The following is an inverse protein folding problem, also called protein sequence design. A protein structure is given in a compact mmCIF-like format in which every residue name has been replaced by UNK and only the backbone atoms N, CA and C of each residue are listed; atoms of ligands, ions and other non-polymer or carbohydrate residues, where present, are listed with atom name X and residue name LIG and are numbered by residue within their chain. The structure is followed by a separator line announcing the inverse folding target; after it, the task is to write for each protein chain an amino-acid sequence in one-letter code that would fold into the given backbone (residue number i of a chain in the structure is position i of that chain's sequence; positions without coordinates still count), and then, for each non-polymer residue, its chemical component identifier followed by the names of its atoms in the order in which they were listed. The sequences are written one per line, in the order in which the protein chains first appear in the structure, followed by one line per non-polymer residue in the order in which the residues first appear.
data_IF_643667287457
#
_entry.id   IF_643667287457
#
_cell.length_a   1.000
_cell.length_b   1.000
_cell.length_c   1.000
_cell.angle_alpha   90.00
_cell.angle_beta   90.00
_cell.angle_gamma   90.00
#
_symmetry.space_group_name_H-M   'P 1'
#
loop_
_entity.id
_entity.type
_entity.pdbx_description
1 polymer ?
#
# COMPACT_ATOMS: atom_id res chain seq x y z
N UNK A 1 -44.25 -30.06 53.19
CA UNK A 1 -44.37 -30.51 51.90
C UNK A 1 -45.19 -30.35 51.09
N UNK A 2 -45.39 -30.17 50.01
CA UNK A 2 -44.18 -29.93 48.67
C UNK A 2 -44.17 -28.72 48.05
N UNK A 3 -43.42 -28.20 47.14
CA UNK A 3 -42.80 -27.17 46.50
C UNK A 3 -43.58 -27.03 45.15
N UNK A 4 -44.14 -26.04 44.94
CA UNK A 4 -44.33 -25.26 43.28
C UNK A 4 -43.37 -23.81 42.72
N UNK A 5 -42.42 -24.24 41.96
CA UNK A 5 -41.67 -23.54 41.94
C UNK A 5 -42.65 -22.31 40.81
N UNK A 6 -42.98 -21.12 40.74
CA UNK A 6 -42.94 -19.98 39.50
C UNK A 6 -41.94 -20.37 38.65
N UNK A 7 -42.48 -20.17 37.24
CA UNK A 7 -41.31 -20.58 36.04
C UNK A 7 -40.77 -19.62 35.41
N UNK A 8 -39.77 -19.38 35.49
CA UNK A 8 -38.47 -18.97 34.41
C UNK A 8 -38.96 -19.15 32.96
N UNK A 9 -40.32 -17.97 32.30
CA UNK A 9 -40.19 -18.06 31.11
C UNK A 9 -39.63 -18.12 30.18
N UNK A 10 -39.29 -19.57 29.33
CA UNK A 10 -38.20 -19.48 28.51
C UNK A 10 -38.81 -19.31 26.92
N UNK A 11 -38.54 -17.52 26.50
CA UNK A 11 -38.58 -17.56 25.08
C UNK A 11 -37.29 -17.86 24.43
N UNK A 12 -37.52 -18.92 23.90
CA UNK A 12 -36.43 -19.45 23.43
C UNK A 12 -36.96 -20.16 21.89
N UNK A 13 -38.16 -19.56 21.31
CA UNK A 13 -38.10 -19.86 20.21
C UNK A 13 -37.25 -19.55 19.00
N UNK A 14 -36.20 -20.28 19.23
CA UNK A 14 -35.16 -19.92 18.19
C UNK A 14 -35.65 -21.54 16.44
N UNK A 15 -36.32 -20.18 15.99
CA UNK A 15 -36.90 -20.87 14.76
C UNK A 15 -35.71 -21.89 14.08
N UNK A 16 -36.10 -23.05 13.35
CA UNK A 16 -35.30 -24.26 12.93
C UNK A 16 -34.59 -23.25 11.67
N UNK A 17 -34.90 -22.10 11.15
CA UNK A 17 -33.87 -21.43 10.43
C UNK A 17 -32.88 -20.91 10.99
N UNK A 18 -32.68 -20.57 12.30
CA UNK A 18 -31.58 -19.85 12.91
C UNK A 18 -30.74 -21.15 13.01
N UNK A 19 -31.07 -22.21 13.59
CA UNK A 19 -30.71 -23.76 14.01
C UNK A 19 -29.88 -24.43 12.15
N UNK A 20 -30.50 -24.16 11.35
CA UNK A 20 -30.02 -24.14 9.76
C UNK A 20 -28.57 -23.19 9.15
N UNK A 21 -29.11 -22.14 9.88
CA UNK A 21 -28.17 -20.69 9.48
C UNK A 21 -26.55 -21.41 10.06
N UNK A 22 -26.89 -21.80 11.41
CA UNK A 22 -25.56 -21.62 12.66
C UNK A 22 -24.99 -22.99 11.56
N UNK A 23 -25.88 -23.84 10.96
CA UNK A 23 -25.42 -25.49 10.65
C UNK A 23 -24.45 -25.18 9.26
N UNK A 24 -25.37 -24.00 8.30
CA UNK A 24 -24.23 -24.08 6.92
C UNK A 24 -23.19 -23.00 7.78
N UNK A 25 -23.07 -22.03 8.23
CA UNK A 25 -21.38 -21.53 8.57
C UNK A 25 -20.81 -22.19 9.21
N UNK A 26 -20.89 -23.66 9.92
CA UNK A 26 -19.71 -24.42 10.32
C UNK A 26 -19.99 -25.41 9.48
N UNK A 27 -20.43 -25.96 8.57
CA UNK A 27 -19.79 -26.39 7.12
C UNK A 27 -18.87 -26.16 6.35
N UNK A 28 -19.51 -24.49 5.60
CA UNK A 28 -18.77 -23.61 5.37
C UNK A 28 -17.44 -23.17 5.42
N UNK A 29 -17.09 -22.97 7.20
CA UNK A 29 -15.84 -22.95 7.41
C UNK A 29 -14.56 -24.61 7.39
N UNK A 30 -15.55 -26.01 7.58
CA UNK A 30 -14.75 -26.91 7.56
C UNK A 30 -15.12 -27.61 5.96
N UNK A 31 -15.67 -26.70 4.75
CA UNK A 31 -15.08 -26.80 3.37
C UNK A 31 -14.27 -26.32 2.73
N UNK A 32 -13.79 -25.40 3.54
CA UNK A 32 -12.70 -24.02 3.16
C UNK A 32 -11.53 -24.97 3.37
N UNK A 33 -11.34 -25.50 4.50
CA UNK A 33 -9.97 -26.44 4.71
C UNK A 33 -9.76 -27.19 3.99
N UNK A 34 -10.86 -27.96 3.54
CA UNK A 34 -10.50 -29.29 2.21
C UNK A 34 -10.35 -28.54 0.78
N UNK A 35 -10.66 -27.22 0.21
CA UNK A 35 -10.65 -26.75 -0.83
C UNK A 35 -8.98 -26.41 -0.76
N UNK A 36 -8.35 -25.94 0.38
CA UNK A 36 -7.25 -25.36 0.60
C UNK A 36 -6.30 -26.84 0.33
N UNK A 37 -6.64 -28.02 0.68
CA UNK A 37 -5.92 -29.04 0.52
C UNK A 37 -5.87 -29.44 -1.10
N UNK A 38 -7.04 -29.18 -1.93
CA UNK A 38 -6.73 -29.23 -3.09
C UNK A 38 -6.42 -28.69 -4.19
N UNK A 39 -6.04 -27.47 -3.75
CA UNK A 39 -5.07 -26.68 -4.25
C UNK A 39 -3.78 -26.91 -4.45
N UNK A 40 -3.37 -27.22 -2.99
CA UNK A 40 -2.28 -27.77 -3.19
C UNK A 40 -1.45 -29.09 -3.36
N UNK A 41 -2.60 -30.05 -4.06
CA UNK A 41 -2.56 -30.57 -4.50
C UNK A 41 -2.48 -30.76 -6.27
N UNK A 42 -3.09 -29.36 -6.63
CA UNK A 42 -3.08 -29.19 -8.08
C UNK A 42 -2.03 -28.40 -8.45
N UNK A 43 -1.34 -27.66 -7.62
CA UNK A 43 -0.23 -27.04 -7.88
C UNK A 43 1.39 -28.20 -7.78
N UNK A 44 1.15 -29.21 -7.75
CA UNK A 44 2.06 -30.29 -7.79
C UNK A 44 1.19 -31.07 -8.46
N UNK A 45 1.36 -30.72 -10.01
CA UNK A 45 0.98 -31.34 -11.08
C UNK A 45 1.39 -32.92 -10.69
N UNK A 46 0.33 -33.77 -11.65
CA UNK A 46 0.98 -35.22 -11.76
C UNK A 46 2.42 -35.87 -12.30
N UNK A 47 3.18 -35.54 -12.06
CA UNK A 47 4.23 -35.78 -12.19
C UNK A 47 4.97 -36.67 -10.93
N UNK A 48 4.93 -37.81 -11.35
CA UNK A 48 5.31 -38.80 -9.58
C UNK A 48 6.92 -38.64 -9.80
N UNK A 49 6.83 -38.73 -8.15
CA UNK A 49 8.46 -38.64 -7.59
C UNK A 49 9.64 -39.55 -8.99
N UNK A 50 9.04 -40.75 -9.63
CA UNK A 50 10.09 -41.24 -10.34
C UNK A 50 10.28 -40.17 -11.81
N UNK A 51 10.17 -39.11 -12.10
CA UNK A 51 10.47 -37.95 -13.46
C UNK A 51 11.81 -37.75 -12.76
N UNK A 52 11.67 -37.09 -11.54
CA UNK A 52 12.83 -35.66 -11.06
C UNK A 52 14.36 -36.78 -10.83
N UNK A 53 13.63 -38.10 -10.90
CA UNK A 53 15.11 -38.85 -10.73
C UNK A 53 15.32 -39.39 -12.21
N UNK A 54 15.24 -39.01 -13.08
CA UNK A 54 15.50 -39.41 -14.43
C UNK A 54 16.37 -37.73 -15.59
N UNK A 55 16.19 -36.59 -15.11
CA UNK A 55 16.91 -35.09 -15.56
C UNK A 55 18.32 -35.17 -14.65
N UNK A 56 18.70 -36.33 -13.75
CA UNK A 56 20.08 -35.99 -13.25
C UNK A 56 20.96 -36.71 -14.01
N UNK A 57 21.13 -36.10 -15.45
CA UNK A 57 22.23 -36.87 -16.37
C UNK A 57 21.85 -36.47 -17.15
N UNK A 58 21.89 -35.31 -18.13
CA UNK A 58 22.33 -34.78 -19.33
C UNK A 58 22.79 -33.60 -19.13
N UNK A 59 24.12 -33.43 -18.77
CA UNK A 59 25.55 -32.56 -19.11
C UNK A 59 25.46 -31.01 -19.01
N UNK A 60 25.41 -30.23 -18.06
CA UNK A 60 26.73 -29.36 -17.69
C UNK A 60 26.70 -28.46 -18.15
N UNK A 61 27.16 -27.19 -17.79
CA UNK A 61 27.87 -25.89 -17.68
C UNK A 61 27.20 -24.76 -18.03
N UNK A 62 26.00 -24.24 -17.58
CA UNK A 62 26.13 -22.97 -17.33
C UNK A 62 25.27 -22.46 -15.72
N UNK A 63 26.37 -21.66 -14.78
CA UNK A 63 26.02 -21.36 -13.78
C UNK A 63 24.62 -20.55 -13.87
N UNK A 64 23.62 -21.17 -12.82
CA UNK A 64 22.58 -20.82 -12.23
C UNK A 64 22.51 -19.74 -11.18
N UNK A 65 22.00 -19.11 -10.89
CA UNK A 65 21.79 -18.70 -9.92
C UNK A 65 21.35 -19.27 -8.60
N UNK A 66 22.04 -19.73 -7.43
CA UNK A 66 21.17 -20.90 -6.27
C UNK A 66 20.21 -19.78 -5.48
N UNK A 67 20.09 -18.63 -6.02
CA UNK A 67 18.91 -18.00 -5.21
C UNK A 67 17.43 -17.67 -6.04
N UNK A 68 17.67 -16.85 -7.47
CA UNK A 68 16.25 -17.36 -8.31
C UNK A 68 16.12 -18.19 -9.04
N UNK A 69 16.83 -18.94 -9.15
CA UNK A 69 17.50 -20.29 -10.28
C UNK A 69 17.45 -19.67 -11.73
N UNK A 70 17.63 -18.53 -12.22
CA UNK A 70 17.92 -17.98 -13.49
C UNK A 70 19.42 -17.92 -13.58
N UNK A 71 19.08 -18.26 -15.14
CA UNK A 71 21.25 -18.16 -16.08
C UNK A 71 21.57 -16.75 -15.36
N UNK A 72 22.98 -17.02 -14.99
CA UNK A 72 23.70 -15.44 -14.93
C UNK A 72 24.41 -14.98 -16.13
N UNK A 73 23.56 -15.16 -16.69
CA UNK A 73 23.51 -13.98 -17.69
C UNK A 73 23.66 -12.49 -18.17
N UNK A 74 23.33 -11.72 -16.85
CA UNK A 74 23.89 -10.26 -16.64
C UNK A 74 23.73 -9.72 -15.38
N UNK A 75 24.72 -8.87 -14.89
CA UNK A 75 24.89 -8.08 -13.84
C UNK A 75 25.23 -9.34 -12.62
N UNK A 76 26.17 -10.32 -12.62
CA UNK A 76 26.87 -11.24 -12.15
C UNK A 76 27.88 -10.90 -11.37
N UNK A 77 27.86 -11.01 -10.03
CA UNK A 77 28.80 -10.90 -8.85
C UNK A 77 30.00 -12.30 -8.87
N UNK A 78 31.16 -12.35 -9.38
CA UNK A 78 31.53 -13.79 -9.37
C UNK A 78 32.30 -13.91 -8.03
N UNK A 79 32.94 -12.38 -7.40
CA UNK A 79 33.89 -12.78 -6.55
C UNK A 79 33.46 -12.32 -5.45
N UNK A 80 32.75 -13.79 -4.45
CA UNK A 80 32.81 -13.50 -3.01
C UNK A 80 33.80 -14.57 -2.53
N UNK A 81 34.36 -14.19 -1.59
CA UNK A 81 35.86 -14.67 -1.18
C UNK A 81 35.56 -16.35 -0.73
N UNK A 82 34.30 -17.00 -0.72
CA UNK A 82 34.27 -18.05 -1.31
C UNK A 82 33.86 -18.93 -2.55
N UNK A 83 34.01 -18.03 -3.76
CA UNK A 83 33.66 -18.67 -5.04
C UNK A 83 32.44 -18.95 -5.58
N UNK A 84 31.77 -18.70 -5.14
CA UNK A 84 30.10 -18.97 -5.11
C UNK A 84 29.48 -17.62 -5.94
N UNK A 85 28.69 -17.60 -7.08
CA UNK A 85 28.29 -16.93 -8.10
C UNK A 85 26.41 -16.50 -7.78
N UNK A 86 26.46 -15.10 -8.10
CA UNK A 86 24.87 -14.95 -8.17
C UNK A 86 25.08 -13.63 -8.78
N UNK A 87 23.56 -12.84 -8.68
CA UNK A 87 23.02 -12.05 -9.58
C UNK A 87 23.69 -11.41 -8.56
N UNK A 88 23.81 -9.77 -8.65
CA UNK A 88 24.53 -8.82 -7.91
C UNK A 88 22.99 -8.49 -7.17
N UNK A 89 21.77 -8.25 -7.14
CA UNK A 89 20.85 -8.00 -6.41
C UNK A 89 20.38 -9.51 -5.67
N UNK A 90 20.45 -10.57 -5.93
CA UNK A 90 20.31 -11.43 -5.51
C UNK A 90 20.83 -11.55 -4.00
N UNK A 91 22.30 -11.25 -4.31
CA UNK A 91 23.00 -11.67 -3.40
C UNK A 91 23.41 -10.27 -2.23
N UNK A 92 22.70 -9.25 -2.83
CA UNK A 92 22.79 -7.99 -1.98
C UNK A 92 21.42 -8.34 -0.78
N UNK A 93 20.49 -8.75 -1.44
CA UNK A 93 19.53 -9.25 -0.39
C UNK A 93 19.88 -9.93 0.44
N UNK A 94 20.26 -11.29 -0.38
CA UNK A 94 20.25 -11.98 0.58
C UNK A 94 21.35 -12.31 1.78
N UNK A 95 22.73 -11.32 1.79
CA UNK A 95 23.56 -10.77 2.34
C UNK A 95 22.99 -9.86 3.93
N UNK A 96 21.87 -8.91 3.08
CA UNK A 96 20.90 -8.41 4.57
C UNK A 96 20.29 -9.46 5.15
N UNK A 97 19.58 -10.68 5.36
CA UNK A 97 18.90 -11.83 5.61
C UNK A 97 19.71 -12.93 6.46
N UNK A 98 21.17 -12.67 5.83
CA UNK A 98 22.04 -13.87 6.27
C UNK A 98 22.91 -12.87 7.23
N UNK A 99 23.24 -11.76 7.44
CA UNK A 99 23.94 -11.02 7.84
C UNK A 99 25.69 -11.01 7.46
N UNK A 100 25.57 -10.99 6.21
CA UNK A 100 26.72 -11.19 5.43
C UNK A 100 27.36 -12.21 5.38
N UNK A 101 26.79 -13.44 5.41
CA UNK A 101 26.85 -14.47 5.25
C UNK A 101 26.93 -15.84 3.92
N UNK A 102 27.48 -15.89 2.84
CA UNK A 102 26.77 -16.66 1.63
C UNK A 102 26.13 -17.58 1.98
N UNK A 103 25.04 -17.89 1.20
CA UNK A 103 23.81 -18.43 0.94
C UNK A 103 24.17 -19.92 1.01
N UNK A 104 25.43 -20.06 0.36
CA UNK A 104 25.86 -21.59 -0.64
C UNK A 104 26.45 -22.30 0.60
N UNK A 105 27.50 -21.67 1.63
CA UNK A 105 28.48 -21.95 2.50
C UNK A 105 28.85 -21.84 3.72
N UNK A 106 28.05 -20.35 4.23
CA UNK A 106 28.14 -19.35 5.14
C UNK A 106 29.24 -18.60 5.57
N UNK A 107 30.16 -18.53 4.65
CA UNK A 107 31.58 -17.92 5.00
C UNK A 107 31.01 -16.23 4.64
N UNK A 108 31.80 -15.50 5.54
CA UNK A 108 31.91 -14.30 5.78
C UNK A 108 32.18 -13.59 4.14
N UNK A 109 31.30 -12.39 4.09
CA UNK A 109 31.19 -11.97 2.82
C UNK A 109 31.65 -10.31 2.93
N UNK A 110 33.31 -9.87 2.71
CA UNK A 110 33.45 -8.36 3.27
C UNK A 110 33.72 -7.64 2.04
N UNK A 111 33.40 -8.59 0.64
CA UNK A 111 33.39 -7.55 -0.57
C UNK A 111 32.50 -6.76 -1.18
N UNK A 112 31.12 -6.94 -0.41
CA UNK A 112 30.13 -6.29 -1.07
C UNK A 112 29.46 -5.97 0.37
N UNK A 113 29.14 -4.25 0.47
CA UNK A 113 28.97 -3.14 1.40
C UNK A 113 26.90 -3.68 0.93
N UNK A 114 26.82 -4.19 2.48
CA UNK A 114 25.06 -4.49 2.60
C UNK A 114 24.89 -3.80 3.79
N UNK A 115 24.03 -2.61 3.73
CA UNK A 115 23.19 -2.32 4.81
C UNK A 115 22.28 -3.65 5.97
N UNK A 116 22.93 -3.24 6.85
CA UNK A 116 22.30 -4.33 8.33
C UNK A 116 20.39 -4.52 8.20
N UNK A 117 20.24 -5.37 7.86
CA UNK A 117 18.42 -5.22 8.54
C UNK A 117 17.98 -3.93 9.74
N UNK A 118 18.78 -4.16 10.78
CA UNK A 118 18.84 -2.60 11.74
C UNK A 118 18.93 -1.37 10.69
N UNK A 119 19.74 -1.34 9.84
CA UNK A 119 19.83 0.24 9.44
C UNK A 119 18.74 0.36 8.39
N UNK A 120 18.04 -0.49 7.48
CA UNK A 120 17.08 -0.62 6.65
C UNK A 120 16.15 -0.29 7.68
N UNK A 121 16.01 -0.79 8.36
CA UNK A 121 14.58 -0.92 9.44
C UNK A 121 15.06 1.03 10.11
N UNK A 122 15.93 1.12 10.38
CA UNK A 122 16.19 2.46 11.11
C UNK A 122 15.48 3.68 9.94
N UNK A 123 16.27 3.78 8.88
CA UNK A 123 16.06 4.30 7.79
C UNK A 123 14.45 4.45 7.14
N UNK A 124 13.81 3.21 7.40
CA UNK A 124 12.08 2.90 6.64
C UNK A 124 11.66 3.33 8.03
N UNK A 125 12.12 3.40 9.38
CA UNK A 125 11.26 3.75 10.68
C UNK A 125 11.54 5.38 11.19
N UNK A 126 11.92 6.19 10.25
CA UNK A 126 11.89 7.67 9.87
C UNK A 126 11.10 8.44 8.68
N UNK A 127 10.32 7.27 7.97
CA UNK A 127 9.00 8.07 6.78
C UNK A 127 8.32 6.89 7.05
N UNK A 128 7.92 7.62 7.76
CA UNK A 128 5.59 7.26 7.43
C UNK A 128 4.84 6.87 8.90
N UNK A 129 4.41 7.77 9.90
CA UNK A 129 4.09 7.22 10.95
C UNK A 129 2.65 6.60 10.66
N UNK A 130 3.21 5.28 11.56
CA UNK A 130 2.07 4.19 12.17
C UNK A 130 0.46 4.63 12.07
N UNK A 131 0.14 5.82 12.45
CA UNK A 131 -0.59 6.05 12.35
C UNK A 131 -2.22 6.32 11.04
N UNK A 132 -0.96 6.53 9.94
CA UNK A 132 -1.68 6.47 8.73
C UNK A 132 -2.20 5.30 8.02
N UNK A 133 -0.88 4.28 8.26
CA UNK A 133 -1.09 2.57 8.04
C UNK A 133 -2.29 1.77 8.47
N UNK A 134 -2.55 2.37 10.13
CA UNK A 134 -3.59 1.40 11.02
C UNK A 134 -4.82 1.99 10.65
N UNK A 135 -4.72 3.18 9.78
CA UNK A 135 -6.23 3.91 9.61
C UNK A 135 -6.87 3.08 8.18
N UNK A 136 -5.55 2.92 7.05
CA UNK A 136 -6.05 2.21 5.85
C UNK A 136 -6.41 0.93 5.76
N UNK A 137 -5.89 0.13 6.34
CA UNK A 137 -6.46 -1.67 6.94
C UNK A 137 -8.14 -1.48 7.34
N UNK A 138 -8.68 -0.55 8.39
CA UNK A 138 -10.11 -0.35 8.82
C UNK A 138 -10.59 -0.59 7.68
N UNK A 139 -10.56 0.67 6.27
CA UNK A 139 -11.55 1.13 5.31
C UNK A 139 -12.21 -0.18 4.62
N UNK A 140 -11.23 -0.57 4.60
CA UNK A 140 -11.28 -2.02 3.40
C UNK A 140 -12.19 -3.01 3.97
N UNK A 141 -12.54 -3.39 5.26
CA UNK A 141 -13.05 -4.20 6.71
C UNK A 141 -14.58 -3.71 6.26
N UNK A 142 -15.00 -2.49 6.04
CA UNK A 142 -16.10 -1.85 6.25
C UNK A 142 -17.08 -2.54 5.18
N UNK A 143 -18.29 -2.83 5.74
CA UNK A 143 -19.50 -2.95 4.81
C UNK A 143 -19.89 -1.65 3.73
N UNK A 144 -20.46 -1.83 2.75
CA UNK A 144 -20.44 -1.04 1.58
C UNK A 144 -20.98 0.03 1.83
N UNK A 145 -22.13 0.25 2.51
CA UNK A 145 -22.84 1.18 2.97
C UNK A 145 -22.42 2.37 4.09
N UNK A 146 -21.23 1.70 4.83
CA UNK A 146 -20.62 2.45 5.66
C UNK A 146 -19.58 3.21 4.55
N UNK A 147 -18.27 2.04 4.28
CA UNK A 147 -17.58 2.42 3.00
C UNK A 147 -18.12 3.68 2.25
N UNK A 148 -19.59 3.86 1.62
CA UNK A 148 -20.29 5.39 0.97
C UNK A 148 -20.39 6.35 2.00
N UNK A 149 -20.51 6.34 2.70
CA UNK A 149 -20.93 6.93 4.19
C UNK A 149 -19.51 7.98 4.14
N UNK A 150 -18.38 7.15 4.56
CA UNK A 150 -17.25 7.65 4.73
C UNK A 150 -16.45 8.47 3.06
N UNK A 151 -17.12 7.62 2.13
CA UNK A 151 -16.12 8.53 1.35
C UNK A 151 -17.29 9.70 0.78
N UNK A 152 -18.44 9.95 1.01
CA UNK A 152 -19.80 11.05 1.17
C UNK A 152 -18.81 12.40 2.01
N UNK A 153 -18.25 12.10 3.15
CA UNK A 153 -17.90 13.00 4.41
C UNK A 153 -16.46 13.30 3.54
N UNK A 154 -15.61 12.27 3.15
CA UNK A 154 -14.28 12.63 2.58
C UNK A 154 -14.75 13.70 1.35
N UNK A 155 -15.65 13.47 0.57
CA UNK A 155 -16.06 14.51 -0.60
C UNK A 155 -16.51 15.63 -0.32
N UNK A 156 -16.69 15.97 1.13
CA UNK A 156 -17.23 17.22 1.80
C UNK A 156 -16.00 17.93 2.33
N UNK A 157 -14.64 17.02 2.74
CA UNK A 157 -13.65 17.83 2.95
C UNK A 157 -13.11 18.08 1.79
N UNK A 158 -13.31 17.70 0.66
CA UNK A 158 -12.44 17.75 -0.74
C UNK A 158 -13.49 19.26 -1.31
N UNK A 159 -14.37 19.63 -1.11
CA UNK A 159 -15.45 20.95 -1.41
C UNK A 159 -14.92 22.14 -0.45
N UNK A 160 -14.29 21.44 0.39
CA UNK A 160 -13.70 22.98 1.33
C UNK A 160 -12.01 23.25 0.90
N UNK A 161 -11.51 21.95 0.45
CA UNK A 161 -10.03 22.28 -0.25
C UNK A 161 -10.37 23.03 -1.40
N UNK A 162 -11.32 22.43 -2.35
CA UNK A 162 -11.06 23.40 -3.48
C UNK A 162 -11.32 24.58 -3.91
N UNK A 163 -12.47 25.03 -2.72
CA UNK A 163 -12.60 26.47 -1.93
C UNK A 163 -11.33 27.20 -2.05
N UNK A 164 -10.35 26.71 -0.68
CA UNK A 164 -9.24 27.24 -0.33
C UNK A 164 -8.32 27.06 -1.34
N UNK A 165 -8.00 25.73 -2.78
CA UNK A 165 -7.66 26.15 -3.82
C UNK A 165 -7.75 27.25 -4.52
N UNK A 166 -8.98 27.68 -4.88
CA UNK A 166 -9.97 28.69 -4.97
C UNK A 166 -9.11 29.94 -5.00
N UNK A 167 -9.29 30.54 -3.61
CA UNK A 167 -9.02 31.87 -3.04
C UNK A 167 -7.30 31.95 -3.06
N UNK A 168 -6.73 30.65 -2.96
CA UNK A 168 -5.51 30.46 -2.91
C UNK A 168 -4.66 30.85 -4.18
N UNK A 169 -5.26 30.70 -5.23
CA UNK A 169 -5.03 30.73 -6.96
C UNK A 169 -5.22 32.39 -7.23
N UNK A 170 -6.15 32.98 -6.93
CA UNK A 170 -6.11 34.10 -7.18
C UNK A 170 -5.08 35.33 -6.71
N UNK A 171 -4.37 34.38 -5.71
CA UNK A 171 -3.42 35.40 -5.20
C UNK A 171 -2.12 34.53 -5.93
N UNK A 172 -1.77 33.77 -6.34
CA UNK A 172 -0.47 33.08 -7.46
C UNK A 172 -0.93 33.15 -8.76
N UNK A 173 -0.51 34.43 -9.68
CA UNK A 173 -0.41 34.86 -11.17
C UNK A 173 0.65 33.28 -11.63
N UNK A 174 0.26 33.05 -12.70
CA UNK A 174 0.87 31.63 -13.74
C UNK A 174 2.43 32.26 -13.89
N UNK A 175 3.33 31.60 -14.17
CA UNK A 175 4.44 31.83 -14.46
C UNK A 175 4.60 32.52 -15.97
N UNK A 176 5.23 34.05 -16.33
CA UNK A 176 6.21 34.50 -15.38
C UNK A 176 6.47 35.39 -14.20
N UNK A 177 4.79 35.96 -14.47
CA UNK A 177 4.01 37.15 -13.44
C UNK A 177 4.74 36.79 -11.74
N UNK A 178 4.78 37.97 -11.26
CA UNK A 178 4.71 38.19 -9.95
C UNK A 178 4.17 39.11 -9.66
N UNK A 179 4.00 38.69 -8.36
CA UNK A 179 2.68 39.78 -7.76
C UNK A 179 3.51 40.87 -7.02
N UNK A 180 2.45 41.83 -6.57
CA UNK A 180 3.47 42.93 -6.01
C UNK A 180 2.51 42.76 -4.51
N UNK A 181 3.19 41.73 -3.70
CA UNK A 181 3.41 41.45 -2.66
C UNK A 181 4.14 41.57 -1.45
N UNK A 182 4.16 41.30 -0.12
CA UNK A 182 5.64 41.75 0.63
C UNK A 182 5.96 40.13 0.57
N UNK A 183 7.13 39.81 1.26
CA UNK A 183 7.62 38.51 1.20
C UNK A 183 7.18 37.68 2.08
N UNK A 184 6.68 38.21 3.51
CA UNK A 184 5.87 37.49 4.86
C UNK A 184 4.57 37.00 4.10
N UNK A 185 3.79 37.60 3.29
CA UNK A 185 2.60 37.31 2.69
C UNK A 185 3.08 36.18 1.59
N UNK A 186 4.26 36.15 0.93
CA UNK A 186 4.27 35.16 -0.11
C UNK A 186 5.04 33.98 0.55
N UNK A 187 5.73 33.77 1.76
CA UNK A 187 5.83 32.48 2.77
C UNK A 187 4.58 32.17 3.10
N UNK A 188 3.33 33.18 3.51
CA UNK A 188 2.03 32.78 4.04
C UNK A 188 1.53 31.87 3.03
N UNK A 189 1.57 32.66 1.61
CA UNK A 189 0.84 31.72 0.50
C UNK A 189 1.83 30.36 0.35
N UNK A 190 2.92 30.36 0.49
CA UNK A 190 3.92 28.97 0.45
C UNK A 190 3.38 28.10 0.90
N UNK A 191 3.44 28.38 2.52
CA UNK A 191 3.14 27.40 3.55
C UNK A 191 1.53 26.91 3.47
N UNK A 192 0.79 27.96 2.81
CA UNK A 192 -0.72 27.57 2.53
C UNK A 192 -1.02 26.13 1.65
N UNK A 193 -0.19 26.22 0.66
CA UNK A 193 0.09 25.98 -0.78
C UNK A 193 0.74 24.60 -0.58
N UNK A 194 2.02 24.01 0.50
CA UNK A 194 2.33 23.09 0.65
C UNK A 194 1.30 22.43 1.73
N UNK A 195 0.90 23.15 2.90
CA UNK A 195 -0.52 22.19 3.62
C UNK A 195 -1.95 21.72 2.73
N UNK A 196 -2.11 21.93 1.47
CA UNK A 196 -3.50 22.00 0.75
C UNK A 196 -2.77 20.70 -0.02
N UNK A 197 -1.49 21.01 -0.83
CA UNK A 197 -0.97 19.62 -1.43
C UNK A 197 -0.36 18.42 -0.27
N UNK A 198 0.03 18.42 0.80
CA UNK A 198 0.36 17.85 1.84
C UNK A 198 -1.15 17.16 2.68
N UNK A 199 -2.28 17.37 2.53
CA UNK A 199 -3.20 17.52 2.94
C UNK A 199 -4.11 16.08 1.86
N UNK A 200 -3.76 16.70 0.78
CA UNK A 200 -4.61 16.07 -0.95
C UNK A 200 -3.92 14.78 -1.23
N UNK A 201 -3.00 15.01 -0.74
CA UNK A 201 -1.26 13.81 -1.07
C UNK A 201 -2.05 12.38 -0.21
N UNK A 202 -2.33 12.62 1.19
CA UNK A 202 -3.03 12.00 2.13
C UNK A 202 -4.35 11.68 1.73
N UNK A 203 -4.67 12.26 1.29
CA UNK A 203 -6.29 12.05 0.57
C UNK A 203 -5.77 11.00 -1.13
N UNK A 204 -5.24 10.90 -1.52
CA UNK A 204 -5.46 10.58 -2.62
C UNK A 204 -4.49 9.22 -2.24
N UNK A 205 -3.88 9.23 -1.09
CA UNK A 205 -3.12 7.79 -0.67
C UNK A 205 -4.18 6.64 -0.40
N UNK A 206 -5.43 7.13 0.51
CA UNK A 206 -6.27 6.73 1.46
C UNK A 206 -7.41 6.63 -0.64
N UNK A 207 -7.60 7.10 -1.46
CA UNK A 207 -8.46 7.12 -2.56
C UNK A 207 -7.80 5.73 -3.02
N UNK A 208 -6.54 5.60 -3.55
CA UNK A 208 -5.88 5.18 -4.29
C UNK A 208 -5.98 3.59 -3.39
N UNK A 209 -5.94 3.88 -2.21
CA UNK A 209 -5.82 2.15 -1.43
C UNK A 209 -6.99 1.54 -1.66
N UNK A 210 -8.31 2.57 -1.66
CA UNK A 210 -9.64 1.95 -1.70
C UNK A 210 -9.67 1.22 -3.19
N UNK A 211 -9.54 2.14 -4.25
CA UNK A 211 -8.91 1.62 -5.51
C UNK A 211 -8.60 0.35 -5.92
N UNK A 212 -7.49 0.25 -5.62
CA UNK A 212 -6.82 -0.62 -6.29
C UNK A 212 -7.09 -1.90 -5.38
N UNK A 213 -7.41 -2.43 -4.46
CA UNK A 213 -7.67 -3.27 -3.38
C UNK A 213 -9.37 -3.37 -3.25
N UNK A 214 -10.59 -2.50 -3.14
CA UNK A 214 -11.64 -3.14 -3.50
C UNK A 214 -12.16 -4.18 -4.53
N UNK A 215 -11.73 -3.45 -5.53
CA UNK A 215 -11.75 -4.78 -6.79
C UNK A 215 -11.73 -5.73 -6.63
N UNK A 216 -10.37 -6.41 -6.20
CA UNK A 216 -10.07 -7.49 -5.98
C UNK A 216 -10.62 -8.32 -4.57
N UNK A 217 -11.73 -7.61 -3.26
CA UNK A 217 -12.71 -8.17 -3.06
C UNK A 217 -14.01 -8.77 -3.44
N UNK A 218 -14.03 -8.18 -4.62
CA UNK A 218 -15.31 -8.48 -5.50
C UNK A 218 -15.39 -9.80 -6.49
N UNK A 219 -15.14 -10.57 -5.60
CA UNK A 219 -15.12 -12.10 -6.25
C UNK A 219 -16.31 -12.99 -5.95
N UNK A 220 -17.65 -12.34 -5.86
CA UNK A 220 -19.36 -12.94 -6.03
C UNK A 220 -19.70 -12.66 -7.34
N UNK A 221 -19.78 -13.80 -7.92
CA UNK A 221 -20.60 -13.92 -9.16
C UNK A 221 -21.83 -12.90 -10.19
N UNK A 222 -21.89 -11.90 -8.92
CA UNK A 222 -22.85 -10.90 -9.79
C UNK A 222 -22.24 -9.45 -8.10
N UNK A 223 -22.07 -8.60 -8.28
CA UNK A 223 -21.40 -7.56 -7.32
C UNK A 223 -23.34 -7.20 -6.85
N UNK A 224 -23.49 -6.94 -5.80
CA UNK A 224 -24.69 -6.50 -5.52
C UNK A 224 -24.89 -4.86 -5.71
N UNK A 225 -26.41 -4.08 -5.99
CA UNK A 225 -26.29 -2.97 -5.77
C UNK A 225 -25.87 -2.02 -5.12
N UNK A 226 -25.33 -2.25 -3.63
CA UNK A 226 -24.17 -1.83 -3.13
C UNK A 226 -23.31 -1.35 -3.14
N UNK A 227 -22.25 -2.64 -4.04
CA UNK A 227 -21.45 -2.62 -4.39
C UNK A 227 -20.62 -1.88 -5.19
N UNK A 228 -21.60 -1.56 -6.23
CA UNK A 228 -21.34 -0.98 -7.71
C UNK A 228 -21.49 0.66 -7.21
N UNK A 229 -22.52 0.68 -6.44
CA UNK A 229 -22.55 2.36 -6.04
C UNK A 229 -20.71 2.67 -5.16
N UNK A 230 -20.63 1.70 -4.62
CA UNK A 230 -19.63 1.73 -3.51
C UNK A 230 -18.55 2.20 -4.64
N UNK A 231 -17.98 1.43 -5.57
CA UNK A 231 -17.34 1.41 -6.80
C UNK A 231 -17.29 2.51 -7.05
N UNK A 232 -18.46 3.16 -8.36
CA UNK A 232 -18.89 4.38 -8.03
C UNK A 232 -18.46 5.56 -7.37
N UNK A 233 -18.14 5.34 -6.21
CA UNK A 233 -17.87 6.22 -5.43
C UNK A 233 -16.30 6.27 -5.35
N UNK A 234 -16.00 5.24 -5.10
CA UNK A 234 -14.39 5.01 -5.10
C UNK A 234 -13.96 5.85 -6.34
N UNK A 235 -14.37 5.40 -7.49
CA UNK A 235 -13.79 6.25 -8.88
C UNK A 235 -13.46 7.32 -8.67
N UNK A 236 -15.23 7.90 -8.47
CA UNK A 236 -15.46 9.70 -8.48
C UNK A 236 -14.53 10.24 -7.19
N UNK A 237 -14.34 9.64 -6.17
CA UNK A 237 -13.27 9.93 -4.95
C UNK A 237 -11.58 9.93 -5.66
N UNK A 238 -11.21 8.83 -6.07
CA UNK A 238 -9.96 8.83 -6.95
C UNK A 238 -9.77 9.71 -7.73
N UNK A 239 -10.73 9.95 -8.78
CA UNK A 239 -10.49 10.64 -9.69
C UNK A 239 -10.17 12.24 -9.48
N UNK A 240 -11.11 12.56 -8.18
CA UNK A 240 -11.04 13.92 -8.14
C UNK A 240 -9.72 14.11 -6.85
N UNK A 241 -9.98 13.20 -6.24
CA UNK A 241 -8.13 13.58 -5.41
C UNK A 241 -7.13 13.67 -6.28
N UNK A 242 -6.88 12.99 -6.83
CA UNK A 242 -5.84 12.59 -8.38
C UNK A 242 -6.16 14.18 -8.73
N UNK A 243 -6.68 14.75 -9.70
CA UNK A 243 -6.89 16.15 -9.97
C UNK A 243 -6.80 17.33 -9.13
N UNK A 244 -7.01 17.33 -7.98
CA UNK A 244 -6.90 18.28 -7.14
C UNK A 244 -5.23 18.23 -6.78
N UNK A 245 -4.75 16.87 -6.59
CA UNK A 245 -3.11 17.05 -6.36
C UNK A 245 -2.50 17.32 -7.19
N UNK A 246 -2.54 17.20 -8.59
CA UNK A 246 -1.88 17.73 -9.50
C UNK A 246 -1.91 19.34 -9.40
N UNK A 247 -2.72 20.27 -9.48
CA UNK A 247 -3.39 21.63 -8.81
C UNK A 247 -2.43 22.09 -7.88
N UNK A 248 -2.74 21.41 -6.98
CA UNK A 248 -2.13 21.83 -5.47
C UNK A 248 -0.86 21.49 -5.84
N UNK A 249 -0.31 20.45 -6.23
CA UNK A 249 1.64 20.62 -6.67
C UNK A 249 2.06 21.51 -6.81
N UNK A 250 1.56 21.85 -8.27
CA UNK A 250 1.15 22.88 -9.55
C UNK A 250 1.28 24.54 -8.36
N UNK A 251 0.44 24.89 -7.54
CA UNK A 251 0.43 25.85 -6.85
C UNK A 251 1.53 26.03 -5.63
N UNK A 252 1.62 24.84 -4.81
CA UNK A 252 3.16 24.98 -4.35
C UNK A 252 4.31 25.21 -4.89
N UNK A 253 4.76 24.65 -5.89
CA UNK A 253 5.74 24.63 -6.99
C UNK A 253 5.77 26.08 -7.39
N UNK A 254 4.82 27.19 -7.53
CA UNK A 254 4.66 27.98 -8.20
C UNK A 254 4.65 29.53 -6.53
N UNK A 255 3.92 28.89 -5.32
CA UNK A 255 4.50 29.68 -4.55
C UNK A 255 5.60 29.73 -3.53
N UNK A 256 6.40 28.45 -4.42
CA UNK A 256 8.29 28.95 -4.12
C UNK A 256 8.83 29.50 -4.58
N UNK A 257 8.50 29.78 -6.15
CA UNK A 257 9.33 30.30 -7.11
C UNK A 257 8.50 32.06 -6.54
N UNK A 258 7.57 32.13 -6.48
CA UNK A 258 7.17 33.65 -5.88
C UNK A 258 8.06 34.48 -4.51
N UNK A 259 8.02 33.69 -3.41
CA UNK A 259 8.88 33.36 -2.49
C UNK A 259 10.31 33.22 -2.60
N UNK A 260 11.15 32.58 -3.60
CA UNK A 260 12.18 32.68 -3.49
C UNK A 260 12.82 34.19 -4.32
N UNK A 261 12.08 34.46 -5.42
CA UNK A 261 12.02 35.59 -6.06
C UNK A 261 12.18 37.08 -4.97
N UNK A 262 11.06 37.26 -3.84
CA UNK A 262 10.65 38.06 -3.43
C UNK A 262 11.57 38.27 -2.35
N UNK A 263 12.17 36.87 -1.80
CA UNK A 263 13.05 37.03 -0.90
C UNK A 263 14.83 37.15 -1.56
N UNK A 264 14.81 37.00 -2.71
CA UNK A 264 16.08 37.15 -2.88
C UNK A 264 16.31 38.43 -3.22
N UNK A 265 15.04 39.49 -3.59
CA UNK A 265 15.05 40.96 -3.88
C UNK A 265 15.52 41.92 -2.82
N UNK A 266 15.04 40.98 -1.04
CA UNK A 266 14.71 41.42 0.43
C UNK A 266 16.11 41.21 0.47
N UNK A 267 17.23 40.09 0.37
CA UNK A 267 18.51 40.17 0.87
C UNK A 267 19.36 40.10 -0.17
N UNK A 268 19.56 40.80 -1.31
CA UNK A 268 20.40 41.28 -2.32
C UNK A 268 20.27 42.67 -2.51
N UNK A 269 19.03 43.56 -1.78
CA UNK A 269 19.28 45.23 -1.33
C UNK A 269 20.09 45.68 -0.32
N UNK A 270 20.59 44.85 0.30
CA UNK A 270 21.35 44.81 1.56
C UNK A 270 22.31 45.74 1.45
N UNK A 271 23.43 47.58 1.13
CA UNK A 271 24.53 47.72 1.54
C UNK A 271 25.56 47.05 2.04
#
# INVERSE_FOLDING_TARGET
MPSQTQRRGSSRLRSSAAKKIQKRFRSRKRQRSKASRKIQSRIRGKQTRKVINREKNTSTTVHDCSICFEPLTKDVRIALPCGHRFHKDCITRSLTSTSGRCPNCRSVVTNIPYPSIEEQERQERQIQPLFQIQLQSQLLDLEPLQLIQHLILRNQELDVIEESIERLRELLPDAPEIPDITYEQAIYNEVTANDTETTLRSLYNEAYTLYTNYESFNTQDRPSTNDEIAEQHIDAFFNRTSNLLEVANYDAINALRISNHLGSLMFSGSP
#
